data_IF_268062681405
#
_entry.id   IF_268062681405
#
_cell.length_a   1.000
_cell.length_b   1.000
_cell.length_c   1.000
_cell.angle_alpha   90.00
_cell.angle_beta   90.00
_cell.angle_gamma   90.00
#
_symmetry.space_group_name_H-M   'P 1'
#
loop_
_entity.id
_entity.type
_entity.pdbx_description
1 polymer ?
#
# COMPACT_ATOMS: atom_id res chain seq x y z
N UNK A 1 3.98 2.87 -1.64
CA UNK A 1 3.76 2.44 -3.13
C UNK A 1 3.08 1.09 -3.09
N UNK A 2 1.92 0.43 -3.82
CA UNK A 2 1.43 -0.88 -3.73
C UNK A 2 1.50 -0.88 -5.16
N UNK A 3 2.08 -1.93 -5.49
CA UNK A 3 2.40 -2.59 -7.32
C UNK A 3 0.87 -3.67 -7.51
N UNK A 4 0.20 -3.46 -8.40
CA UNK A 4 -0.60 -3.82 -8.65
C UNK A 4 -0.98 -4.06 -10.00
N UNK A 5 -0.55 -5.29 -10.29
CA UNK A 5 -0.78 -6.27 -11.79
C UNK A 5 -2.36 -6.17 -12.14
N UNK A 6 -2.68 -5.73 -13.15
CA UNK A 6 -4.17 -5.07 -13.49
C UNK A 6 -4.16 -6.07 -14.99
N UNK A 7 -5.69 -6.52 -15.49
CA UNK A 7 -5.93 -6.98 -16.54
C UNK A 7 -6.97 -5.38 -17.18
N UNK A 8 -6.57 -5.57 -18.18
CA UNK A 8 -7.17 -4.00 -19.17
C UNK A 8 -8.46 -4.55 -19.62
N UNK A 9 -9.40 -3.77 -19.10
CA UNK A 9 -11.05 -4.64 -19.66
C UNK A 9 -11.26 -4.56 -21.62
N UNK A 10 -10.48 -3.61 -21.54
CA UNK A 10 -10.23 -4.42 -23.24
C UNK A 10 -9.42 -5.26 -24.24
N UNK A 11 -9.12 -6.23 -22.98
CA UNK A 11 -7.70 -6.91 -23.74
C UNK A 11 -8.47 -7.71 -24.61
N UNK A 12 -8.01 -8.39 -25.72
CA UNK A 12 -8.56 -9.38 -26.21
C UNK A 12 -7.87 -10.78 -26.44
N UNK A 13 -7.00 -10.62 -25.38
CA UNK A 13 -6.37 -12.40 -24.69
C UNK A 13 -6.34 -12.25 -22.87
N UNK A 14 -7.63 -12.19 -22.53
CA UNK A 14 -8.35 -11.81 -21.13
C UNK A 14 -7.81 -13.67 -20.57
N UNK A 15 -7.82 -14.74 -21.50
CA UNK A 15 -7.85 -15.96 -21.01
C UNK A 15 -6.53 -16.11 -20.54
N UNK A 16 -5.68 -15.96 -21.53
CA UNK A 16 -3.78 -16.21 -21.83
C UNK A 16 -3.56 -15.34 -20.30
N UNK A 17 -3.90 -14.19 -20.37
CA UNK A 17 -3.80 -12.99 -19.67
C UNK A 17 -3.48 -13.79 -17.91
N UNK A 18 -5.01 -14.58 -17.89
CA UNK A 18 -5.49 -14.91 -16.72
C UNK A 18 -5.05 -15.83 -16.71
N UNK A 19 -4.41 -16.68 -17.52
CA UNK A 19 -3.62 -18.09 -16.89
C UNK A 19 -2.30 -17.66 -16.62
N UNK A 20 -1.21 -16.65 -17.32
CA UNK A 20 -0.10 -16.20 -17.07
C UNK A 20 -0.48 -15.85 -15.28
N UNK A 21 -1.84 -15.19 -14.93
CA UNK A 21 -1.34 -14.54 -13.75
C UNK A 21 -1.87 -15.64 -12.75
N UNK A 22 -2.90 -16.56 -12.80
CA UNK A 22 -3.03 -17.44 -11.92
C UNK A 22 -1.83 -18.82 -12.31
N UNK A 23 -1.57 -19.07 -12.81
CA UNK A 23 -0.94 -20.12 -13.00
C UNK A 23 0.95 -19.86 -13.36
N UNK A 24 1.48 -19.02 -13.61
CA UNK A 24 2.76 -18.24 -13.35
C UNK A 24 3.18 -17.57 -12.35
N UNK A 25 2.80 -16.17 -12.54
CA UNK A 25 2.91 -15.35 -11.65
C UNK A 25 2.44 -15.17 -10.10
N UNK A 26 1.79 -15.48 -10.22
CA UNK A 26 0.65 -15.64 -8.62
C UNK A 26 0.66 -17.46 -8.01
N UNK A 27 1.67 -17.38 -8.43
CA UNK A 27 1.58 -19.14 -7.75
C UNK A 27 2.65 -18.97 -6.73
N UNK A 28 2.57 -20.06 -5.19
CA UNK A 28 3.86 -19.91 -4.08
C UNK A 28 5.62 -19.59 -4.61
N UNK A 29 5.57 -20.79 -5.52
CA UNK A 29 6.98 -20.73 -5.93
C UNK A 29 7.40 -19.28 -6.31
N UNK A 30 6.67 -18.82 -7.36
CA UNK A 30 6.81 -17.42 -7.90
C UNK A 30 6.85 -16.05 -7.40
N UNK A 31 5.91 -16.22 -6.36
CA UNK A 31 5.87 -14.82 -5.52
C UNK A 31 6.72 -15.19 -4.41
N UNK A 32 7.04 -16.55 -4.18
CA UNK A 32 8.44 -16.44 -2.99
C UNK A 32 9.46 -16.04 -3.81
N UNK A 33 9.86 -16.56 -4.96
CA UNK A 33 11.53 -16.27 -5.54
C UNK A 33 11.45 -14.58 -5.91
N UNK A 34 10.00 -14.15 -6.66
CA UNK A 34 9.94 -12.72 -6.70
C UNK A 34 10.34 -11.74 -5.61
N UNK A 35 9.68 -12.65 -4.62
CA UNK A 35 9.58 -11.14 -3.56
C UNK A 35 10.84 -11.19 -2.98
N UNK A 36 11.37 -12.25 -2.29
CA UNK A 36 12.79 -12.60 -2.08
C UNK A 36 13.77 -11.90 -2.92
N UNK A 37 13.88 -11.85 -4.27
CA UNK A 37 14.96 -11.22 -4.91
C UNK A 37 14.86 -9.54 -4.96
N UNK A 38 13.73 -9.64 -5.60
CA UNK A 38 13.50 -7.82 -5.54
C UNK A 38 13.63 -7.36 -3.99
N UNK A 39 13.67 -8.05 -2.86
CA UNK A 39 13.01 -7.63 -1.46
C UNK A 39 12.23 -7.15 -1.40
N UNK A 40 11.42 -7.49 -1.56
CA UNK A 40 9.58 -6.70 -1.26
C UNK A 40 9.45 -8.01 -0.09
N UNK A 41 8.04 -7.37 0.42
CA UNK A 41 7.22 -8.15 1.68
C UNK A 41 5.94 -8.94 0.98
N UNK A 42 6.11 -9.91 1.80
CA UNK A 42 5.33 -11.13 1.09
C UNK A 42 3.95 -10.76 1.19
N UNK A 43 3.16 -10.51 -0.23
CA UNK A 43 1.61 -10.74 -0.33
C UNK A 43 0.80 -11.79 0.00
N UNK A 44 1.58 -13.19 -0.09
CA UNK A 44 0.72 -14.26 0.58
C UNK A 44 1.23 -14.91 2.02
N UNK A 45 0.09 -15.65 2.36
CA UNK A 45 0.34 -16.34 3.87
C UNK A 45 1.32 -17.16 3.63
N UNK A 46 1.12 -18.17 2.85
CA UNK A 46 2.11 -19.08 2.66
C UNK A 46 3.65 -18.71 2.30
N UNK A 47 3.61 -17.46 1.34
CA UNK A 47 5.01 -17.14 1.40
C UNK A 47 5.80 -16.17 2.81
N UNK A 48 4.95 -16.02 3.36
CA UNK A 48 5.47 -15.20 5.03
C UNK A 48 5.76 -16.31 5.52
N UNK A 49 5.91 -17.60 5.65
CA UNK A 49 5.82 -18.41 6.28
C UNK A 49 7.53 -19.20 6.07
N UNK A 50 8.24 -18.23 4.28
CA UNK A 50 9.43 -18.86 4.12
C UNK A 50 10.27 -18.62 5.30
N UNK A 51 11.72 -19.38 5.74
CA UNK A 51 12.48 -18.85 6.93
C UNK A 51 13.47 -17.63 6.94
N UNK A 52 12.95 -17.17 5.47
CA UNK A 52 13.44 -15.96 4.96
C UNK A 52 12.54 -14.31 5.49
N UNK A 53 10.98 -14.57 5.94
CA UNK A 53 10.31 -13.89 6.60
C UNK A 53 10.21 -13.92 7.55
N UNK A 54 10.22 -15.13 8.49
CA UNK A 54 9.88 -15.69 9.51
C UNK A 54 10.79 -15.74 10.52
N UNK A 55 12.09 -16.26 10.05
CA UNK A 55 13.13 -16.07 11.06
C UNK A 55 14.54 -15.14 11.11
N UNK A 56 14.36 -14.06 9.77
CA UNK A 56 15.24 -12.99 10.13
C UNK A 56 14.33 -11.92 10.75
N UNK A 57 15.08 -11.39 11.64
CA UNK A 57 14.55 -10.69 12.84
C UNK A 57 14.18 -9.15 11.85
N UNK A 58 14.99 -8.35 10.89
CA UNK A 58 14.23 -7.54 10.70
C UNK A 58 13.33 -7.63 9.57
N UNK A 59 13.33 -8.49 8.72
CA UNK A 59 11.63 -9.05 7.57
C UNK A 59 10.62 -9.58 8.27
N UNK A 60 11.07 -10.32 9.58
CA UNK A 60 9.78 -10.48 10.92
C UNK A 60 9.19 -9.44 11.21
N UNK A 61 9.65 -8.52 11.49
CA UNK A 61 8.83 -7.04 12.24
C UNK A 61 8.42 -6.60 11.28
N UNK A 62 8.72 -6.54 9.48
CA UNK A 62 6.95 -6.15 8.22
C UNK A 62 6.28 -7.04 8.66
N UNK A 63 6.70 -8.16 8.15
CA UNK A 63 6.14 -9.46 7.76
C UNK A 63 4.76 -9.88 9.18
N UNK A 64 5.33 -9.40 10.44
CA UNK A 64 4.58 -9.06 11.40
C UNK A 64 3.76 -8.20 11.57
N UNK A 65 3.86 -6.98 10.97
CA UNK A 65 3.09 -5.62 10.64
C UNK A 65 1.82 -5.46 9.41
N UNK A 66 2.34 -6.65 8.50
CA UNK A 66 1.80 -7.02 7.29
C UNK A 66 -0.56 -6.95 7.88
N UNK A 67 -0.50 -7.93 8.79
CA UNK A 67 -2.13 -7.93 9.24
C UNK A 67 -2.94 -6.60 9.64
N UNK A 68 -2.09 -5.33 9.64
CA UNK A 68 -2.67 -4.22 10.65
C UNK A 68 -2.15 -3.34 9.27
N UNK A 69 -1.60 -3.56 8.70
CA UNK A 69 -1.51 -2.43 7.19
C UNK A 69 -2.83 -2.32 6.64
N UNK A 70 -3.29 -0.79 6.59
CA UNK A 70 -4.34 -0.26 5.76
C UNK A 70 -3.64 -0.12 4.32
N UNK A 71 -5.09 -0.18 3.18
CA UNK A 71 -4.75 0.34 2.29
C UNK A 71 -4.95 1.81 2.23
N UNK A 72 -4.91 3.14 1.33
CA UNK A 72 -5.23 4.36 1.47
C UNK A 72 -6.63 4.08 1.00
N UNK A 73 -7.48 5.20 1.34
CA UNK A 73 -9.25 5.10 1.31
C UNK A 73 -9.05 5.45 -0.18
N UNK A 74 -10.17 4.12 -1.14
CA UNK A 74 -10.46 4.41 -2.29
C UNK A 74 -11.17 5.31 -2.67
N UNK A 75 -10.91 6.66 -2.87
CA UNK A 75 -11.72 7.95 -2.52
C UNK A 75 -11.36 9.12 -3.75
N UNK A 76 -12.38 9.25 -4.48
CA UNK A 76 -11.57 10.65 -5.18
C UNK A 76 -10.73 11.74 -4.63
N UNK A 77 -9.93 11.98 -5.10
CA UNK A 77 -8.84 13.27 -4.61
C UNK A 77 -8.12 12.55 -3.53
N UNK A 78 -7.85 11.51 -2.92
CA UNK A 78 -7.15 11.37 -1.39
C UNK A 78 -5.87 11.76 -2.07
N UNK A 79 -5.31 11.89 -2.74
CA UNK A 79 -3.79 12.41 -3.01
C UNK A 79 -4.05 13.64 -2.69
N UNK A 80 -4.91 14.91 -2.63
CA UNK A 80 -5.08 16.10 -2.43
C UNK A 80 -5.59 16.02 -0.83
N UNK A 81 -6.59 14.92 -0.43
CA UNK A 81 -6.53 14.81 0.97
C UNK A 81 -5.59 14.80 1.86
N UNK A 82 -4.30 14.02 1.58
CA UNK A 82 -3.74 13.43 2.19
C UNK A 82 -2.14 14.75 2.25
N UNK A 83 -2.12 15.40 0.90
CA UNK A 83 -1.66 16.61 0.73
C UNK A 83 -2.13 17.63 1.83
N UNK A 84 -2.90 17.99 1.99
CA UNK A 84 -3.69 18.70 3.42
C UNK A 84 -3.23 18.36 4.29
N UNK A 85 -3.93 17.10 4.07
CA UNK A 85 -3.06 16.93 6.23
C UNK A 85 -1.60 16.97 5.98
N UNK A 86 -0.47 16.42 5.63
CA UNK A 86 0.81 16.81 5.10
C UNK A 86 1.04 18.64 5.83
N UNK A 87 0.93 18.83 5.20
CA UNK A 87 0.72 20.28 4.98
C UNK A 87 0.34 21.34 6.42
N UNK A 88 -0.50 20.38 7.15
CA UNK A 88 -1.17 20.77 8.77
C UNK A 88 -0.27 20.47 9.38
N UNK A 89 0.21 19.01 9.36
CA UNK A 89 1.51 18.31 9.85
C UNK A 89 2.44 19.12 10.20
N UNK A 90 2.74 19.80 8.71
CA UNK A 90 3.93 20.59 8.87
C UNK A 90 4.70 21.89 9.58
N UNK A 91 2.82 22.59 9.24
CA UNK A 91 3.24 24.05 10.37
C UNK A 91 2.54 23.74 11.56
N UNK A 92 2.29 22.51 11.97
CA UNK A 92 2.74 22.19 13.21
C UNK A 92 4.05 22.01 13.94
N UNK A 93 4.62 21.19 13.02
CA UNK A 93 5.86 20.64 13.96
C UNK A 93 7.00 22.20 13.43
N UNK A 94 6.65 22.83 12.57
CA UNK A 94 7.29 23.98 12.04
C UNK A 94 7.34 25.05 13.52
N UNK A 95 6.68 24.95 14.17
CA UNK A 95 5.94 26.09 15.14
C UNK A 95 4.82 27.04 14.67
N UNK A 96 4.28 27.04 13.65
CA UNK A 96 4.14 28.18 12.69
C UNK A 96 2.55 28.16 13.20
N UNK A 97 1.79 26.88 13.34
CA UNK A 97 0.38 27.24 14.32
C UNK A 97 0.54 26.06 15.29
N UNK A 98 -0.64 25.84 16.26
CA UNK A 98 -0.80 24.57 17.45
C UNK A 98 -1.92 23.60 16.30
N UNK A 99 -1.33 22.29 16.66
CA UNK A 99 -2.11 21.52 16.61
C UNK A 99 -3.66 21.42 16.64
N UNK A 100 -4.10 21.78 17.66
CA UNK A 100 -5.48 22.06 17.80
C UNK A 100 -6.30 23.49 16.65
N UNK A 101 -5.17 23.75 15.87
CA UNK A 101 -6.07 24.87 15.53
C UNK A 101 -5.52 24.28 13.57
N UNK A 102 -4.48 24.14 13.17
CA UNK A 102 -4.12 23.53 12.20
C UNK A 102 -4.85 22.33 11.93
N UNK A 103 -5.36 21.32 12.43
CA UNK A 103 -5.72 20.01 12.22
C UNK A 103 -7.43 20.40 11.90
N UNK A 104 -7.80 21.17 12.85
CA UNK A 104 -9.31 21.15 12.57
C UNK A 104 -9.58 21.79 11.39
N UNK A 105 -8.69 22.90 10.83
CA UNK A 105 -9.10 23.82 9.63
C UNK A 105 -8.15 23.13 8.41
N UNK A 106 -7.44 22.07 8.39
CA UNK A 106 -7.19 21.31 7.73
C UNK A 106 -8.48 20.31 7.18
N UNK A 107 -9.11 19.90 8.55
CA UNK A 107 -10.42 18.58 7.98
C UNK A 107 -11.30 20.10 7.33
N UNK A 108 -12.06 20.99 7.85
CA UNK A 108 -12.79 21.67 6.98
C UNK A 108 -12.52 21.87 5.62
N UNK A 109 -10.96 22.33 5.10
CA UNK A 109 -10.75 21.68 4.02
C UNK A 109 -10.69 20.44 2.99
N UNK A 110 -10.69 19.69 4.26
CA UNK A 110 -10.80 17.94 3.25
C UNK A 110 -12.37 17.73 2.83
N UNK A 111 -12.78 18.31 3.66
CA UNK A 111 -14.95 18.48 3.87
C UNK A 111 -15.39 18.94 2.39
N UNK A 112 -14.20 20.44 2.03
CA UNK A 112 -14.38 20.71 0.38
C UNK A 112 -13.74 20.20 -0.62
N UNK A 113 -13.46 19.07 -0.27
CA UNK A 113 -12.51 18.54 -1.06
C UNK A 113 -13.45 17.39 -1.62
N UNK A 114 -14.58 16.53 -0.51
CA UNK A 114 -15.40 15.76 -0.61
C UNK A 114 -16.60 15.37 -1.15
N UNK A 115 -16.95 16.85 -0.69
CA UNK A 115 -18.39 17.27 -1.52
C UNK A 115 -18.46 17.68 -2.66
#
# INVERSE_FOLDING_TARGET
>A
VTDSIVMFASSDVKEEAWKFLSEAAFTDKWRNEFTIKEGFLPVFRSVAQDPTFADDPELKAFTDMLPFARFAPVIANWQEIADTTKAALQQVYLGEAPAAEALPAAAEKIDGILD
#
